data_IF_072544023805
#
_entry.id   IF_072544023805
#
_cell.length_a   1.000
_cell.length_b   1.000
_cell.length_c   1.000
_cell.angle_alpha   90.00
_cell.angle_beta   90.00
_cell.angle_gamma   90.00
#
_symmetry.space_group_name_H-M   'P 1'
#
loop_
_entity.id
_entity.type
_entity.pdbx_description
1 polymer ?
#
# COMPACT_ATOMS: atom_id res chain seq x y z
N UNK A 1 31.44 1.38 7.29
CA UNK A 1 31.05 2.44 6.90
C UNK A 1 31.77 2.29 5.52
N UNK A 2 30.91 2.24 4.56
CA UNK A 2 31.90 1.71 2.99
C UNK A 2 31.73 3.06 2.39
N UNK A 3 33.34 2.92 2.15
CA UNK A 3 34.24 3.97 1.90
C UNK A 3 33.63 4.14 0.19
N UNK A 4 33.38 5.60 0.03
CA UNK A 4 32.58 5.66 -1.39
C UNK A 4 33.63 5.97 -2.51
N UNK A 5 34.09 5.20 -3.26
CA UNK A 5 35.40 5.20 -4.09
C UNK A 5 35.17 6.35 -4.83
N UNK A 6 36.28 7.64 -4.74
CA UNK A 6 36.37 8.91 -5.43
C UNK A 6 36.75 8.86 -6.86
N UNK A 7 36.32 9.13 -8.14
CA UNK A 7 36.66 9.21 -9.71
C UNK A 7 37.20 11.12 -9.61
N UNK A 8 38.22 10.42 -10.19
CA UNK A 8 38.88 12.05 -11.11
C UNK A 8 37.60 12.82 -12.34
N UNK A 9 37.18 13.47 -12.56
CA UNK A 9 36.76 13.73 -13.54
C UNK A 9 36.48 13.27 -15.00
N UNK A 10 37.64 13.02 -15.24
CA UNK A 10 38.34 12.30 -16.75
C UNK A 10 37.66 10.87 -16.59
N UNK A 11 38.18 9.73 -15.35
CA UNK A 11 37.46 9.02 -15.05
C UNK A 11 36.08 8.97 -15.14
N UNK A 12 35.81 9.80 -14.41
CA UNK A 12 34.09 9.61 -14.51
C UNK A 12 33.72 9.69 -15.91
N UNK A 13 33.99 11.19 -16.98
CA UNK A 13 33.12 11.09 -18.27
C UNK A 13 33.59 9.72 -18.94
N UNK A 14 34.65 9.51 -18.74
CA UNK A 14 34.84 8.46 -20.26
C UNK A 14 34.27 7.04 -19.50
N UNK A 15 33.63 6.53 -18.28
CA UNK A 15 32.42 5.84 -17.85
C UNK A 15 31.40 6.36 -18.62
N UNK A 16 30.96 7.08 -18.08
CA UNK A 16 29.59 7.97 -18.65
C UNK A 16 29.23 8.01 -20.19
N UNK A 17 30.76 7.58 -21.01
CA UNK A 17 30.20 8.14 -22.46
C UNK A 17 30.39 9.83 -22.88
N UNK A 18 30.68 10.41 -22.10
CA UNK A 18 30.00 11.94 -22.12
C UNK A 18 31.58 12.69 -21.75
N UNK A 19 31.21 14.28 -21.94
CA UNK A 19 32.73 15.38 -21.82
C UNK A 19 32.36 15.54 -20.28
N UNK A 20 34.06 15.21 -20.49
CA UNK A 20 34.42 16.21 -19.14
C UNK A 20 33.55 17.46 -18.87
N UNK A 21 33.54 17.93 -19.86
CA UNK A 21 32.61 19.26 -20.11
C UNK A 21 30.83 19.48 -19.71
N UNK A 22 30.41 18.47 -20.07
CA UNK A 22 29.34 17.89 -19.78
C UNK A 22 28.70 17.92 -18.05
N UNK A 23 29.73 16.92 -17.20
CA UNK A 23 29.54 17.13 -16.13
C UNK A 23 30.17 17.98 -15.34
N UNK A 24 30.81 18.79 -15.93
CA UNK A 24 31.31 20.29 -15.53
C UNK A 24 30.20 21.59 -15.58
N UNK A 25 29.29 21.14 -16.87
CA UNK A 25 27.72 21.75 -16.62
C UNK A 25 27.01 21.20 -15.40
N UNK A 26 26.75 20.05 -15.68
CA UNK A 26 26.35 19.24 -14.60
C UNK A 26 26.28 20.03 -12.90
N UNK A 27 28.16 20.21 -12.58
CA UNK A 27 28.50 20.45 -11.03
C UNK A 27 27.79 21.83 -10.91
N UNK A 28 28.04 22.59 -12.14
CA UNK A 28 27.13 24.07 -11.72
C UNK A 28 26.28 24.27 -11.63
N UNK A 29 25.30 23.48 -12.21
CA UNK A 29 24.05 23.33 -12.36
C UNK A 29 23.43 22.81 -11.26
N UNK A 30 24.23 22.37 -10.22
CA UNK A 30 24.00 21.66 -8.60
C UNK A 30 23.56 20.30 -9.09
N UNK A 31 23.61 19.75 -10.33
CA UNK A 31 22.67 18.53 -10.35
C UNK A 31 23.64 17.07 -10.36
N UNK A 32 25.39 17.73 -9.99
CA UNK A 32 26.31 16.52 -9.91
C UNK A 32 26.80 16.77 -8.44
N UNK A 33 27.04 15.17 -8.28
CA UNK A 33 27.32 15.77 -6.24
C UNK A 33 28.84 14.87 -6.76
N UNK A 34 29.86 15.88 -6.16
CA UNK A 34 31.08 16.13 -6.88
C UNK A 34 31.46 16.83 -5.32
N UNK A 35 32.37 15.75 -4.64
CA UNK A 35 33.48 16.82 -3.75
C UNK A 35 35.18 17.64 -4.71
N UNK A 36 35.63 18.65 -3.34
CA UNK A 36 36.65 19.06 -4.22
C UNK A 36 37.40 18.64 -2.87
N UNK A 37 39.17 18.43 -3.64
CA UNK A 37 39.88 18.67 -3.16
C UNK A 37 40.72 19.71 -2.61
N UNK A 38 41.53 20.00 -1.87
CA UNK A 38 42.32 21.02 -1.32
C UNK A 38 42.82 22.28 -2.40
N UNK A 39 43.11 21.09 -3.44
CA UNK A 39 43.78 21.85 -4.37
C UNK A 39 42.25 22.04 -5.73
N UNK A 40 41.32 22.50 -5.44
CA UNK A 40 40.09 22.19 -6.38
C UNK A 40 39.66 21.43 -7.49
N UNK A 41 40.45 20.18 -7.45
CA UNK A 41 39.98 19.42 -8.10
C UNK A 41 38.40 18.72 -8.15
N UNK A 42 37.57 18.45 -9.44
CA UNK A 42 36.61 17.53 -8.69
C UNK A 42 37.01 16.16 -8.43
N UNK A 43 36.12 15.56 -7.23
CA UNK A 43 35.73 13.83 -6.92
C UNK A 43 34.49 13.61 -7.35
N UNK A 44 34.31 13.03 -8.45
CA UNK A 44 32.84 12.30 -8.06
C UNK A 44 32.84 11.08 -8.05
N UNK A 45 32.24 10.70 -6.57
CA UNK A 45 31.61 9.69 -6.20
C UNK A 45 31.31 8.16 -7.17
N UNK A 46 32.00 7.06 -6.98
CA UNK A 46 31.65 5.80 -8.51
C UNK A 46 29.86 5.91 -8.00
N UNK A 47 29.29 5.68 -6.74
CA UNK A 47 27.70 6.14 -6.87
C UNK A 47 26.92 7.01 -7.46
N UNK A 48 27.10 8.30 -7.76
CA UNK A 48 26.69 9.19 -8.48
C UNK A 48 27.32 8.96 -10.22
N UNK A 49 28.18 7.95 -10.42
CA UNK A 49 29.12 7.76 -11.83
C UNK A 49 27.44 6.80 -11.92
N UNK A 50 27.16 5.69 -11.29
CA UNK A 50 26.32 5.01 -11.58
C UNK A 50 25.16 5.67 -11.56
N UNK A 51 24.96 6.60 -11.00
CA UNK A 51 23.39 7.21 -10.79
C UNK A 51 23.21 7.68 -12.06
N UNK A 52 23.90 8.20 -12.54
CA UNK A 52 23.85 9.32 -13.93
C UNK A 52 24.20 8.46 -15.25
N UNK A 53 24.90 7.21 -15.33
CA UNK A 53 25.16 6.57 -16.39
C UNK A 53 23.71 5.40 -16.35
N UNK A 54 22.42 6.05 -15.83
CA UNK A 54 20.92 5.16 -15.95
C UNK A 54 21.10 4.05 -15.22
N UNK A 55 22.69 3.75 -14.90
CA UNK A 55 22.68 2.65 -13.58
C UNK A 55 22.45 2.83 -12.46
N UNK A 56 20.68 2.96 -12.08
CA UNK A 56 20.40 2.30 -11.46
C UNK A 56 20.71 0.98 -11.78
N UNK A 57 21.60 0.11 -11.06
CA UNK A 57 22.19 -0.75 -11.60
C UNK A 57 21.30 -1.99 -11.69
N UNK A 58 21.73 -2.89 -12.33
CA UNK A 58 21.48 -4.23 -12.62
C UNK A 58 20.57 -5.02 -11.41
N UNK A 59 20.53 -4.07 -10.45
CA UNK A 59 19.74 -4.66 -9.48
C UNK A 59 18.59 -5.14 -10.01
N UNK A 60 18.34 -6.37 -9.80
CA UNK A 60 17.62 -7.57 -9.52
C UNK A 60 16.49 -7.05 -9.14
N UNK A 61 14.86 -7.37 -9.31
CA UNK A 61 13.59 -6.71 -8.58
C UNK A 61 13.75 -8.06 -7.18
N UNK A 62 14.01 -7.96 -6.06
CA UNK A 62 13.60 -8.50 -5.37
C UNK A 62 11.55 -9.17 -5.06
N UNK A 63 11.26 -10.79 -5.15
CA UNK A 63 10.41 -11.25 -4.86
C UNK A 63 10.04 -11.80 -3.51
N UNK A 64 8.99 -11.24 -2.66
CA UNK A 64 8.22 -11.37 -1.88
C UNK A 64 6.79 -11.94 -1.84
N UNK A 65 7.25 -13.51 -1.09
CA UNK A 65 5.74 -13.98 -1.02
C UNK A 65 5.04 -14.63 0.83
N UNK A 66 4.30 -14.23 0.89
CA UNK A 66 4.20 -14.94 2.36
C UNK A 66 2.48 -15.55 2.56
N UNK A 67 2.15 -16.15 3.57
CA UNK A 67 0.93 -16.70 3.98
C UNK A 67 1.20 -16.60 5.95
N UNK A 68 -0.10 -16.66 6.25
CA UNK A 68 -0.07 -16.23 7.67
C UNK A 68 0.12 -18.38 8.39
N UNK A 69 -0.34 -18.67 7.72
CA UNK A 69 -0.43 -20.70 8.60
C UNK A 69 0.49 -21.38 7.46
N UNK A 70 1.30 -22.46 7.99
CA UNK A 70 1.45 -23.41 6.98
C UNK A 70 0.07 -24.12 6.42
N UNK A 71 -1.25 -24.41 6.97
CA UNK A 71 -2.23 -24.98 6.41
C UNK A 71 -2.65 -24.13 4.50
N UNK A 72 -1.85 -22.94 4.35
CA UNK A 72 -2.09 -22.17 3.26
C UNK A 72 -0.64 -22.70 2.24
N UNK A 73 -0.10 -23.47 2.50
CA UNK A 73 1.06 -23.54 2.13
C UNK A 73 0.95 -23.82 0.27
N UNK A 74 -0.35 -24.35 -0.04
CA UNK A 74 -0.28 -24.44 -1.79
C UNK A 74 -1.02 -23.05 -2.41
N UNK A 75 -1.47 -22.11 -1.37
CA UNK A 75 -1.35 -20.67 -1.89
C UNK A 75 -0.04 -19.91 -1.99
N UNK A 76 1.04 -20.03 -0.93
CA UNK A 76 2.37 -19.89 -1.34
C UNK A 76 3.01 -20.20 -2.38
N UNK A 77 3.24 -21.37 -2.83
CA UNK A 77 3.21 -21.73 -4.11
C UNK A 77 2.65 -21.13 -5.28
N UNK A 78 1.23 -21.15 -5.30
CA UNK A 78 0.74 -20.31 -6.02
C UNK A 78 1.17 -18.68 -6.23
N UNK A 79 1.73 -18.10 -5.24
CA UNK A 79 2.16 -16.54 -4.83
C UNK A 79 3.58 -17.04 -5.90
N UNK A 80 4.57 -17.79 -5.67
CA UNK A 80 5.73 -17.92 -5.82
C UNK A 80 6.13 -17.75 -7.30
N UNK A 81 5.43 -18.81 -7.87
CA UNK A 81 5.03 -19.20 -9.07
C UNK A 81 4.45 -17.70 -10.09
N UNK A 82 3.73 -17.38 -9.06
CA UNK A 82 2.88 -16.10 -9.53
C UNK A 82 4.35 -14.37 -10.36
N UNK A 83 4.92 -14.92 -9.00
CA UNK A 83 5.91 -13.82 -9.11
C UNK A 83 6.98 -14.37 -9.61
N UNK A 84 7.56 -15.46 -9.96
CA UNK A 84 8.61 -16.14 -10.60
C UNK A 84 8.31 -16.24 -12.02
N UNK A 85 6.78 -16.39 -12.66
CA UNK A 85 6.24 -16.07 -13.40
C UNK A 85 7.02 -14.78 -14.75
N UNK A 86 6.38 -13.28 -13.82
CA UNK A 86 6.32 -12.06 -14.15
C UNK A 86 7.52 -11.82 -13.78
N UNK A 87 8.69 -11.99 -13.10
CA UNK A 87 9.88 -11.86 -12.93
C UNK A 87 11.29 -12.99 -12.86
N UNK A 88 11.40 -13.35 -14.03
CA UNK A 88 11.94 -15.17 -14.10
C UNK A 88 13.66 -14.60 -13.89
N UNK A 89 13.95 -15.68 -12.55
CA UNK A 89 15.52 -15.64 -12.56
C UNK A 89 15.68 -14.26 -10.96
N UNK A 90 14.81 -13.71 -10.56
CA UNK A 90 14.72 -13.08 -9.94
C UNK A 90 14.84 -13.55 -8.14
N UNK A 91 15.42 -13.17 -7.22
CA UNK A 91 15.54 -13.28 -5.86
C UNK A 91 13.90 -13.83 -5.78
N UNK A 92 13.98 -14.73 -4.38
CA UNK A 92 12.48 -14.88 -4.01
C UNK A 92 13.00 -15.41 -2.18
N UNK A 93 12.10 -14.45 -1.87
CA UNK A 93 11.91 -14.81 -0.05
C UNK A 93 10.74 -15.20 0.25
N UNK A 94 10.31 -16.13 1.06
CA UNK A 94 9.21 -16.35 1.39
C UNK A 94 9.04 -16.34 2.97
N UNK A 95 7.91 -16.35 3.89
CA UNK A 95 7.36 -16.65 5.34
C UNK A 95 6.23 -17.09 4.99
N UNK A 96 6.07 -17.78 6.47
CA UNK A 96 5.08 -18.71 7.08
C UNK A 96 4.44 -17.38 8.15
N UNK A 97 3.92 -17.08 8.16
CA UNK A 97 3.63 -15.84 9.59
C UNK A 97 2.51 -14.51 9.62
N UNK A 98 2.26 -14.08 10.22
CA UNK A 98 1.33 -12.97 10.39
C UNK A 98 1.81 -11.78 9.80
N UNK A 99 0.87 -11.11 8.99
CA UNK A 99 1.62 -9.92 8.21
C UNK A 99 1.64 -8.36 9.26
N UNK A 100 1.15 -8.47 10.57
CA UNK A 100 1.86 -7.86 11.84
C UNK A 100 2.93 -7.92 11.90
N UNK A 101 3.52 -9.33 11.58
CA UNK A 101 4.93 -9.37 12.94
C UNK A 101 6.41 -9.17 11.91
N UNK A 102 6.82 -8.05 11.89
CA UNK A 102 8.12 -7.57 11.56
C UNK A 102 9.32 -7.99 11.46
N UNK A 103 9.46 -9.15 12.52
CA UNK A 103 11.21 -9.58 12.82
C UNK A 103 10.94 -11.51 11.53
N UNK A 104 10.19 -11.19 10.68
CA UNK A 104 9.97 -12.17 9.75
C UNK A 104 11.62 -12.62 8.96
N UNK A 105 11.53 -13.80 9.17
CA UNK A 105 13.42 -13.62 8.02
C UNK A 105 13.40 -13.38 7.38
N UNK A 106 12.40 -13.81 6.22
CA UNK A 106 12.36 -13.56 4.64
C UNK A 106 12.00 -11.79 4.28
N UNK A 107 11.24 -11.25 5.44
CA UNK A 107 10.93 -9.85 4.81
C UNK A 107 12.34 -9.01 5.49
N UNK A 108 13.00 -9.49 7.06
CA UNK A 108 14.45 -8.91 7.56
C UNK A 108 15.31 -9.45 6.11
N UNK A 109 15.21 -9.96 5.43
CA UNK A 109 16.02 -10.44 4.35
C UNK A 109 15.94 -9.15 3.04
N UNK A 110 14.80 -8.86 2.84
CA UNK A 110 14.23 -8.03 1.94
C UNK A 110 14.51 -6.35 2.48
N UNK A 111 14.54 -6.33 3.71
CA UNK A 111 14.57 -4.72 4.11
C UNK A 111 16.40 -4.79 4.31
N UNK A 112 17.07 -5.53 4.63
CA UNK A 112 18.57 -5.84 4.05
C UNK A 112 18.71 -5.43 2.99
N UNK A 113 18.35 -5.86 2.16
CA UNK A 113 18.77 -6.00 0.62
C UNK A 113 18.20 -4.34 0.19
N UNK A 114 17.15 -3.61 0.83
CA UNK A 114 16.88 -2.56 0.31
C UNK A 114 17.96 -1.60 0.82
N UNK A 115 18.38 -1.84 2.08
CA UNK A 115 19.40 -0.89 3.02
C UNK A 115 20.61 -0.60 2.28
N UNK A 116 21.25 -2.10 2.07
CA UNK A 116 22.45 -2.07 1.06
C UNK A 116 22.00 -1.81 -0.13
N UNK A 117 21.18 -1.04 -0.85
CA UNK A 117 20.95 -0.59 -2.05
C UNK A 117 20.87 -1.53 -3.03
N UNK A 118 21.21 -2.79 -3.01
CA UNK A 118 20.89 -4.11 -3.67
C UNK A 118 19.74 -4.20 -4.81
N UNK A 119 18.84 -3.98 -4.59
CA UNK A 119 17.30 -4.15 -5.15
C UNK A 119 16.58 -2.80 -5.46
N UNK A 120 16.02 -2.74 -7.05
CA UNK A 120 15.36 -2.05 -7.63
C UNK A 120 14.06 -1.28 -6.81
N UNK A 121 13.78 -2.95 -6.97
CA UNK A 121 12.24 -3.17 -6.78
C UNK A 121 11.92 -4.22 -5.74
N UNK A 122 11.07 -4.09 -4.89
CA UNK A 122 10.47 -5.26 -4.11
C UNK A 122 9.27 -5.31 -4.50
N UNK A 123 8.76 -6.74 -4.68
CA UNK A 123 7.73 -6.83 -5.47
C UNK A 123 6.90 -8.28 -4.56
N UNK A 124 5.43 -7.94 -4.50
CA UNK A 124 4.88 -8.31 -3.77
C UNK A 124 3.39 -9.26 -4.74
N UNK A 125 2.78 -10.39 -4.67
CA UNK A 125 1.29 -10.12 -5.48
C UNK A 125 0.26 -9.42 -4.84
N UNK A 126 0.03 -9.34 -3.58
CA UNK A 126 -0.82 -8.33 -3.05
C UNK A 126 -0.22 -7.19 -1.48
N UNK A 127 -0.48 -6.25 -1.63
CA UNK A 127 -0.21 -5.19 -0.85
C UNK A 127 -0.24 -5.79 0.63
N UNK A 128 -0.79 -6.57 1.30
CA UNK A 128 -0.92 -7.39 2.42
C UNK A 128 -0.11 -8.54 3.16
N UNK A 129 0.41 -9.03 1.60
CA UNK A 129 1.47 -9.64 1.63
C UNK A 129 2.86 -9.28 2.45
N UNK A 130 2.87 -7.84 1.85
CA UNK A 130 4.26 -7.32 2.37
C UNK A 130 4.03 -7.04 4.36
N UNK A 131 2.99 -6.39 4.95
CA UNK A 131 2.56 -6.16 5.93
C UNK A 131 1.28 -5.46 5.88
N UNK A 132 0.59 -6.25 7.03
CA UNK A 132 -0.39 -5.92 7.26
C UNK A 132 -1.15 -4.13 7.69
N UNK A 133 -0.51 -3.80 8.19
CA UNK A 133 -0.01 -2.36 8.35
C UNK A 133 0.74 -1.36 8.19
N UNK A 134 1.25 -0.12 7.71
CA UNK A 134 2.25 0.60 7.77
C UNK A 134 3.27 0.21 6.24
N UNK A 135 2.44 0.03 5.65
CA UNK A 135 2.53 -0.32 3.84
C UNK A 135 2.77 1.32 3.19
N UNK A 136 2.24 2.12 3.64
CA UNK A 136 2.78 3.24 3.30
C UNK A 136 3.99 3.99 4.15
N UNK A 137 4.18 3.78 5.08
CA UNK A 137 5.60 4.13 5.79
C UNK A 137 6.73 2.90 4.75
N UNK A 138 6.60 1.74 4.40
CA UNK A 138 7.19 0.75 4.44
C UNK A 138 7.93 1.18 2.79
N UNK A 139 6.71 1.96 1.99
CA UNK A 139 7.42 2.70 0.37
C UNK A 139 7.97 3.46 0.44
N UNK A 140 7.35 4.56 1.38
CA UNK A 140 8.34 5.79 1.78
C UNK A 140 9.83 5.64 2.22
N UNK A 141 10.16 4.46 3.09
CA UNK A 141 11.57 4.00 3.45
C UNK A 141 12.03 3.46 2.35
N UNK A 142 11.46 2.50 1.57
CA UNK A 142 11.78 1.67 0.53
C UNK A 142 12.46 3.21 -0.95
N UNK A 143 11.75 4.23 -1.29
CA UNK A 143 11.85 4.98 -2.05
C UNK A 143 13.25 6.01 -1.55
N UNK A 144 13.67 6.47 0.06
CA UNK A 144 14.61 6.86 0.42
C UNK A 144 16.21 5.95 -0.29
N UNK A 145 15.51 4.67 -0.17
CA UNK A 145 16.97 3.84 -0.70
C UNK A 145 16.58 3.81 -2.31
N UNK A 146 16.11 4.27 -2.82
CA UNK A 146 16.01 4.11 -4.51
C UNK A 146 15.57 2.82 -4.91
N UNK A 147 14.55 2.10 -3.89
CA UNK A 147 13.34 0.72 -4.32
C UNK A 147 11.93 1.48 -4.16
N UNK A 148 11.67 1.24 -5.65
CA UNK A 148 10.16 1.07 -5.70
C UNK A 148 9.61 -0.39 -4.54
N UNK A 149 8.18 -0.21 -4.21
CA UNK A 149 7.09 -1.16 -4.07
C UNK A 149 6.36 -1.56 -5.58
N UNK A 150 6.63 -2.70 -6.04
CA UNK A 150 5.89 -2.99 -7.13
C UNK A 150 4.79 -4.11 -6.81
N UNK A 151 3.19 -4.08 -6.49
CA UNK A 151 2.33 -4.65 -6.55
C UNK A 151 1.88 -5.48 -7.58
N UNK A 152 1.59 -6.91 -8.00
CA UNK A 152 1.14 -7.53 -9.37
C UNK A 152 -0.28 -7.27 -9.46
N UNK A 153 -0.59 -7.47 -8.15
CA UNK A 153 -2.52 -7.61 -8.41
C UNK A 153 -3.17 -6.46 -7.34
N UNK A 154 -3.50 -4.96 -8.02
CA UNK A 154 -3.48 -4.07 -6.75
C UNK A 154 -5.01 -4.30 -6.44
N UNK A 155 -5.69 -5.06 -7.12
CA UNK A 155 -7.33 -5.98 -6.39
C UNK A 155 -6.89 -6.66 -5.30
N UNK A 156 -7.33 -6.44 -4.21
CA UNK A 156 -7.41 -8.00 -3.05
C UNK A 156 -8.10 -8.63 -3.56
N UNK A 157 -7.15 -9.81 -4.19
CA UNK A 157 -8.02 -11.63 -3.72
C UNK A 157 -8.60 -11.44 -2.44
N UNK A 158 -9.78 -12.21 -2.49
CA UNK A 158 -10.53 -12.01 -0.73
C UNK A 158 -9.41 -12.76 0.07
N UNK A 159 -8.62 -11.91 0.94
CA UNK A 159 -7.60 -11.78 2.05
C UNK A 159 -8.50 -13.33 3.11
N UNK A 160 -7.80 -14.21 3.23
CA UNK A 160 -8.59 -15.66 3.57
C UNK A 160 -9.12 -14.96 4.74
N UNK A 161 -10.23 -14.96 4.85
CA UNK A 161 -11.22 -14.11 5.95
C UNK A 161 -11.12 -14.22 7.29
N UNK A 162 -10.15 -15.90 7.73
CA UNK A 162 -9.84 -16.46 9.01
C UNK A 162 -8.24 -15.75 9.12
N UNK A 163 -7.48 -15.10 7.82
CA UNK A 163 -6.08 -14.57 8.08
C UNK A 163 -6.46 -12.95 8.83
N UNK A 164 -7.69 -12.28 8.42
CA UNK A 164 -7.73 -10.75 8.56
C UNK A 164 -8.33 -11.15 10.39
N UNK A 165 -9.52 -12.08 10.56
CA UNK A 165 -9.96 -12.91 11.94
C UNK A 165 -8.67 -12.68 12.49
N UNK A 166 -7.71 -13.68 12.52
CA UNK A 166 -6.71 -13.93 13.15
C UNK A 166 -6.02 -12.80 13.78
N UNK A 167 -5.64 -11.78 12.63
CA UNK A 167 -4.70 -10.80 12.73
C UNK A 167 -5.44 -9.82 14.01
N UNK A 168 -6.56 -9.47 13.69
CA UNK A 168 -7.63 -8.90 14.47
C UNK A 168 -7.30 -9.25 16.00
N UNK A 169 -7.62 -10.78 15.90
CA UNK A 169 -7.65 -10.87 17.73
C UNK A 169 -5.75 -11.27 18.04
N UNK A 170 -5.21 -11.11 17.35
CA UNK A 170 -4.12 -10.70 17.37
C UNK A 170 -3.57 -9.07 18.60
N UNK A 171 -4.10 -8.32 17.61
CA UNK A 171 -4.23 -7.02 17.82
C UNK A 171 -5.17 -6.92 19.71
N UNK A 172 -5.75 -7.29 19.23
CA UNK A 172 -7.34 -7.17 20.57
C UNK A 172 -6.13 -7.64 22.28
N UNK A 173 -6.09 -9.07 21.45
CA UNK A 173 -4.76 -9.74 22.81
C UNK A 173 -3.94 -9.17 22.98
N UNK A 174 -2.67 -8.38 21.98
CA UNK A 174 -2.15 -7.53 22.68
C UNK A 174 -2.55 -6.33 23.68
N UNK A 175 -3.21 -5.77 22.92
CA UNK A 175 -3.91 -4.49 23.68
C UNK A 175 -4.50 -4.83 25.49
N UNK A 176 -5.18 -6.00 24.98
CA UNK A 176 -5.72 -6.84 26.19
C UNK A 176 -4.64 -6.93 27.60
N UNK A 177 -3.50 -7.86 26.85
CA UNK A 177 -2.21 -8.49 28.10
C UNK A 177 -1.74 -6.67 28.60
N UNK A 178 -1.54 -5.75 27.72
CA UNK A 178 -1.02 -4.42 28.10
C UNK A 178 -2.17 -3.98 29.30
N UNK A 179 -3.22 -3.62 28.96
CA UNK A 179 -4.60 -3.51 29.91
C UNK A 179 -4.61 -3.93 30.89
N UNK A 180 -4.95 -5.17 30.85
CA UNK A 180 -5.47 -5.93 32.00
C UNK A 180 -4.70 -7.04 32.47
N UNK A 181 -3.34 -7.31 31.88
CA UNK A 181 -2.62 -8.66 31.95
C UNK A 181 -3.35 -9.52 31.35
N UNK A 182 -2.48 -10.60 30.39
CA UNK A 182 -2.18 -11.81 30.09
C UNK A 182 -3.66 -12.84 30.70
N UNK A 183 -3.12 -13.05 31.88
CA UNK A 183 -3.93 -13.54 32.64
C UNK A 183 -5.44 -13.50 33.02
N UNK A 184 -5.86 -12.11 32.98
CA UNK A 184 -6.84 -11.22 33.36
C UNK A 184 -8.25 -12.05 33.17
N UNK A 185 -9.45 -12.34 33.85
CA UNK A 185 -10.65 -12.54 33.32
C UNK A 185 -11.20 -11.87 32.42
N UNK A 186 -10.60 -10.15 32.41
CA UNK A 186 -11.35 -9.22 31.88
C UNK A 186 -10.78 -9.63 30.31
N UNK A 187 -9.20 -9.85 30.32
CA UNK A 187 -8.45 -10.24 28.96
C UNK A 187 -9.51 -11.67 28.45
N UNK A 188 -9.52 -12.56 28.97
CA UNK A 188 -10.01 -13.98 28.64
C UNK A 188 -11.85 -13.49 28.06
N UNK A 189 -12.67 -12.61 28.73
CA UNK A 189 -13.82 -12.80 28.29
C UNK A 189 -13.80 -11.74 27.06
N UNK A 190 -13.03 -11.08 26.42
CA UNK A 190 -13.19 -10.17 25.58
C UNK A 190 -12.93 -10.52 24.69
N UNK A 191 -11.64 -11.76 24.89
CA UNK A 191 -11.34 -12.56 23.79
C UNK A 191 -12.09 -13.70 23.59
N UNK A 192 -12.97 -14.02 24.33
CA UNK A 192 -13.89 -14.73 24.04
C UNK A 192 -14.95 -14.22 23.11
N UNK A 193 -15.84 -13.01 23.51
CA UNK A 193 -17.03 -11.93 22.66
C UNK A 193 -15.88 -12.23 21.18
N UNK A 194 -14.93 -11.34 21.13
CA UNK A 194 -14.10 -11.31 20.18
C UNK A 194 -14.20 -12.31 19.21
N UNK A 195 -13.64 -13.78 19.76
CA UNK A 195 -13.75 -15.07 19.03
C UNK A 195 -15.32 -14.88 18.12
N UNK A 196 -16.37 -15.24 19.11
CA UNK A 196 -17.74 -15.21 18.46
C UNK A 196 -18.05 -14.22 17.27
N UNK A 197 -17.70 -13.11 17.60
CA UNK A 197 -18.05 -12.01 16.63
C UNK A 197 -17.39 -12.31 14.79
N UNK A 198 -15.86 -12.23 15.02
CA UNK A 198 -15.13 -12.91 14.13
C UNK A 198 -15.38 -13.95 13.59
N UNK A 199 -15.26 -15.04 14.00
CA UNK A 199 -15.94 -16.50 13.18
C UNK A 199 -17.53 -16.39 13.10
N UNK A 200 -18.36 -15.70 13.30
CA UNK A 200 -19.83 -16.45 13.29
C UNK A 200 -20.11 -16.21 12.44
N UNK A 201 -21.07 -16.99 11.15
CA UNK A 201 -21.55 -16.66 10.05
C UNK A 201 -22.32 -15.55 10.07
N UNK A 202 -21.44 -14.53 8.71
CA UNK A 202 -22.14 -13.59 8.45
C UNK A 202 -23.70 -13.55 8.23
N UNK A 203 -24.46 -12.49 9.34
CA UNK A 203 -25.75 -12.65 9.37
C UNK A 203 -25.86 -11.63 8.03
N UNK A 204 -26.40 -12.35 6.87
CA UNK A 204 -27.28 -11.63 6.00
C UNK A 204 -28.32 -10.76 6.35
N UNK A 205 -28.07 -10.03 7.30
CA UNK A 205 -29.42 -9.15 7.86
C UNK A 205 -29.19 -7.54 7.75
N UNK A 206 -28.82 -6.84 6.51
CA UNK A 206 -28.85 -5.39 6.57
C UNK A 206 -29.93 -5.09 7.37
N UNK A 207 -29.87 -4.00 8.33
CA UNK A 207 -31.29 -3.41 9.31
C UNK A 207 -32.08 -3.04 7.54
N UNK A 208 -33.32 -3.91 7.95
CA UNK A 208 -34.52 -3.29 7.22
C UNK A 208 -34.74 -2.48 7.74
N UNK A 209 -34.92 -1.13 7.29
CA UNK A 209 -35.71 -0.19 7.47
C UNK A 209 -36.72 -0.34 8.58
N UNK A 210 -36.56 -0.04 10.22
CA UNK A 210 -37.64 0.22 11.21
C UNK A 210 -37.91 1.78 10.78
N UNK A 211 -38.74 1.99 9.74
CA UNK A 211 -39.77 3.56 9.86
C UNK A 211 -38.99 3.80 10.96
N UNK A 212 -38.42 5.03 11.68
CA UNK A 212 -38.26 5.79 12.85
C UNK A 212 -40.00 6.73 12.80
N UNK A 213 -41.14 6.16 13.80
CA UNK A 213 -42.41 6.75 13.91
C UNK A 213 -41.50 7.37 15.49
N UNK A 214 -41.49 8.87 15.07
CA UNK A 214 -41.08 9.72 16.31
C UNK A 214 -42.42 9.57 17.27
N UNK A 215 -42.35 9.31 18.51
CA UNK A 215 -43.43 9.03 19.27
C UNK A 215 -43.82 10.55 19.73
N UNK A 216 -44.96 10.73 19.41
CA UNK A 216 -45.46 12.16 19.97
C UNK A 216 -46.26 11.71 21.19
N UNK A 217 -46.02 12.31 22.32
CA UNK A 217 -46.30 12.59 23.48
C UNK A 217 -47.61 12.79 23.57
N UNK A 218 -48.54 11.59 24.21
CA UNK A 218 -50.05 11.89 24.04
C UNK A 218 -50.54 13.14 24.96
N UNK A 219 -50.87 14.26 24.33
CA UNK A 219 -51.92 15.26 24.42
C UNK A 219 -53.10 15.22 24.12
N UNK A 220 -54.61 14.83 24.98
CA UNK A 220 -55.62 14.62 24.87
C UNK A 220 -56.23 15.69 23.93
N UNK A 221 -56.95 15.97 22.76
CA UNK A 221 -57.88 17.11 22.51
C UNK A 221 -59.23 16.80 22.81
N UNK A 222 -60.16 17.54 23.77
CA UNK A 222 -61.09 17.65 23.85
C UNK A 222 -61.95 18.25 22.74
N UNK A 223 -62.74 17.93 22.03
CA UNK A 223 -64.07 18.72 21.13
C UNK A 223 -63.80 20.07 20.68
N UNK A 224 -64.43 20.40 19.80
CA UNK A 224 -65.24 21.10 19.66
C UNK A 224 -65.96 21.27 18.08
N UNK A 225 -66.10 20.69 17.08
CA UNK A 225 -67.16 21.79 16.33
C UNK A 225 -66.57 22.12 14.80
N UNK A 226 -67.03 21.90 13.46
CA UNK A 226 -67.07 22.35 12.05
C UNK A 226 -66.70 23.84 12.09
N UNK A 227 -66.09 24.27 10.59
CA UNK A 227 -67.29 24.42 9.23
C UNK A 227 -65.95 24.09 8.42
N UNK A 228 -66.43 23.50 7.02
CA UNK A 228 -66.06 23.87 6.00
C UNK A 228 -66.29 25.03 5.16
N UNK A 229 -65.76 25.69 3.90
CA UNK A 229 -65.54 24.83 2.60
C UNK A 229 -64.34 25.33 1.22
N UNK A 230 -64.57 24.83 0.78
CA UNK A 230 -63.82 24.97 -1.12
C UNK A 230 -62.52 25.21 -1.65
N UNK A 231 -62.58 23.96 -2.75
CA UNK A 231 -61.46 24.31 -3.50
C UNK A 231 -61.37 25.13 -4.39
N UNK A 232 -60.11 25.09 -5.02
CA UNK A 232 -60.02 24.30 -6.12
C UNK A 232 -58.52 24.22 -6.57
N UNK A 233 -58.12 22.64 -7.56
CA UNK A 233 -57.48 22.05 -8.58
C UNK A 233 -57.14 23.51 -9.61
N UNK A 234 -55.67 23.02 -10.29
CA UNK A 234 -55.00 23.30 -11.07
C UNK A 234 -53.76 22.32 -11.20
N UNK A 235 -53.28 21.74 -12.18
CA UNK A 235 -53.82 21.23 -13.29
C UNK A 235 -52.52 21.26 -14.51
N UNK A 236 -51.92 19.72 -14.79
CA UNK A 236 -51.08 19.27 -16.05
C UNK A 236 -49.74 20.16 -16.80
N UNK A 237 -48.88 19.59 -16.95
CA UNK A 237 -48.15 18.53 -17.76
C UNK A 237 -46.86 18.67 -18.19
N UNK A 238 -46.37 17.53 -18.54
CA UNK A 238 -45.30 17.33 -19.82
C UNK A 238 -44.73 18.27 -20.25
N UNK A 239 -43.34 17.97 -20.82
CA UNK A 239 -42.62 18.13 -21.63
C UNK A 239 -41.31 17.83 -21.88
N UNK A 240 -40.87 16.61 -22.24
CA UNK A 240 -39.95 15.99 -23.00
C UNK A 240 -39.11 16.68 -23.99
N UNK A 241 -38.15 16.76 -24.33
CA UNK A 241 -37.32 16.80 -25.66
C UNK A 241 -35.74 16.66 -25.51
N UNK A 242 -35.07 15.36 -25.77
CA UNK A 242 -34.60 14.97 -26.64
C UNK A 242 -34.08 15.97 -27.78
N UNK A 243 -32.62 16.23 -28.21
CA UNK A 243 -31.99 16.12 -29.80
C UNK A 243 -31.02 16.23 -29.12
N UNK A 244 -29.72 15.97 -29.46
CA UNK A 244 -29.10 15.20 -30.90
C UNK A 244 -27.97 16.35 -31.65
N UNK A 245 -26.87 15.58 -31.97
CA UNK A 245 -26.00 16.20 -32.91
C UNK A 245 -24.69 16.86 -32.36
N UNK A 246 -23.55 17.25 -32.93
CA UNK A 246 -22.89 16.46 -33.70
C UNK A 246 -21.70 17.19 -33.78
N UNK A 247 -20.30 16.51 -34.25
CA UNK A 247 -19.26 16.36 -35.14
C UNK A 247 -18.35 17.26 -34.53
N UNK A 248 -17.07 16.76 -34.51
CA UNK A 248 -15.59 17.07 -35.56
C UNK A 248 -14.72 17.25 -34.57
N UNK A 249 -13.61 16.72 -34.47
CA UNK A 249 -12.35 17.10 -34.32
C UNK A 249 -11.80 18.34 -35.62
N UNK A 250 -10.70 18.87 -35.44
CA UNK A 250 -9.49 17.93 -35.77
C UNK A 250 -7.74 18.09 -35.01
N UNK A 251 -6.92 17.79 -35.70
CA UNK A 251 -5.74 17.83 -35.83
C UNK A 251 -4.90 19.11 -35.55
N UNK A 252 -3.91 19.61 -35.04
CA UNK A 252 -2.88 20.30 -35.17
C UNK A 252 -1.30 19.47 -34.40
N UNK A 253 -0.48 18.94 -35.78
CA UNK A 253 0.46 19.47 -35.72
C UNK A 253 2.00 19.50 -35.08
#
# INVERSE_FOLDING_TARGET
>A
MDVDVLLPLADAAKRLGVTTQYLRNLDRAGKLRASRTQGGHRRIPLSEVHRLMGEQELRLPLLYARVSSPSQKDDLERQKERLQRAFPGAELHTDIRSGLQFDRPGFLAVLKAVQERRVSRVVVAYEDRLARFGVDLLRQVFAAYGTTLEVLDPRPKETPESELANDLLAIITSFSARLYGLRSPKTQRLLAEARKVVKGPRTSSGPTARSWTPRTSSGRPSSVMRDAPATPTIGASSGRRRLTGSTNSPVLR
#
